data_IF_461242209750
#
_entry.id   IF_461242209750
#
_cell.length_a   1.000
_cell.length_b   1.000
_cell.length_c   1.000
_cell.angle_alpha   90.00
_cell.angle_beta   90.00
_cell.angle_gamma   90.00
#
_symmetry.space_group_name_H-M   'P 1'
#
loop_
_entity.id
_entity.type
_entity.pdbx_description
1 polymer ?
#
# COMPACT_ATOMS: atom_id res chain seq x y z
N UNK A 1 -11.35 14.81 9.85
CA UNK A 1 -11.76 15.45 8.14
C UNK A 1 -12.47 14.02 7.39
N UNK A 2 -12.20 13.22 7.39
CA UNK A 2 -11.72 11.81 6.34
C UNK A 2 -13.06 10.64 7.33
N UNK A 3 -14.03 11.09 8.31
CA UNK A 3 -14.91 10.02 8.70
C UNK A 3 -15.29 9.33 8.12
N UNK A 4 -16.29 9.87 6.73
CA UNK A 4 -17.26 8.99 6.11
C UNK A 4 -16.45 8.14 5.53
N UNK A 5 -15.26 8.54 4.54
CA UNK A 5 -14.19 8.00 4.58
C UNK A 5 -13.74 6.16 5.10
N UNK A 6 -13.23 6.62 5.90
CA UNK A 6 -12.97 5.68 7.38
C UNK A 6 -13.75 4.83 7.62
N UNK A 7 -15.39 5.29 7.57
CA UNK A 7 -16.36 4.27 8.17
C UNK A 7 -16.42 3.24 6.67
N UNK A 8 -16.94 4.23 5.49
CA UNK A 8 -16.94 3.06 4.22
C UNK A 8 -15.65 1.82 4.39
N UNK A 9 -14.22 2.06 4.46
CA UNK A 9 -13.32 1.21 4.75
C UNK A 9 -13.68 0.07 5.47
N UNK A 10 -13.91 0.46 6.51
CA UNK A 10 -14.38 -0.13 7.61
C UNK A 10 -15.39 -1.27 7.18
N UNK A 11 -16.45 -0.97 7.00
CA UNK A 11 -17.72 -1.61 5.95
C UNK A 11 -17.45 -2.66 5.25
N UNK A 12 -16.29 -2.05 4.47
CA UNK A 12 -15.71 -3.02 3.24
C UNK A 12 -14.86 -4.14 3.70
N UNK A 13 -14.74 -3.44 4.86
CA UNK A 13 -13.36 -4.77 5.54
C UNK A 13 -14.19 -5.54 5.76
N UNK A 14 -14.89 -6.03 6.50
CA UNK A 14 -15.88 -6.04 7.23
C UNK A 14 -16.90 -7.17 6.54
N UNK A 15 -17.65 -6.73 5.20
CA UNK A 15 -18.34 -7.68 4.62
C UNK A 15 -17.12 -8.04 3.29
N UNK A 16 -16.50 -7.69 3.17
CA UNK A 16 -15.62 -7.84 1.57
C UNK A 16 -14.31 -8.43 2.23
N UNK A 17 -13.78 -7.62 2.95
CA UNK A 17 -12.18 -7.95 3.36
C UNK A 17 -11.47 -6.98 2.64
N UNK A 18 -11.76 -6.38 1.73
CA UNK A 18 -10.75 -5.22 0.89
C UNK A 18 -12.26 -3.86 -0.31
N UNK A 19 -10.78 -3.31 -0.09
CA UNK A 19 -12.08 -2.04 -0.89
C UNK A 19 -11.18 -1.16 -1.37
N UNK A 20 -11.50 -0.49 -3.23
CA UNK A 20 -10.71 -0.07 -3.89
C UNK A 20 -11.64 1.50 -4.11
N UNK A 21 -11.27 2.73 -3.75
CA UNK A 21 -11.43 3.72 -3.70
C UNK A 21 -10.90 4.98 -4.94
N UNK A 22 -11.69 5.20 -5.41
CA UNK A 22 -10.67 6.59 -6.55
C UNK A 22 -11.23 7.70 -6.03
N UNK A 23 -10.11 8.76 -6.17
CA UNK A 23 -10.73 10.43 -5.60
C UNK A 23 -10.61 10.26 -4.26
N UNK A 24 -9.43 9.33 -3.31
CA UNK A 24 -9.26 9.06 -2.10
C UNK A 24 -9.45 10.21 -0.93
N UNK A 25 -8.75 11.08 -1.02
CA UNK A 25 -7.96 11.86 -0.52
C UNK A 25 -7.71 13.54 -0.95
N UNK A 26 -7.21 14.31 -0.52
CA UNK A 26 -7.10 16.01 -1.08
C UNK A 26 -6.84 15.49 -2.24
N UNK A 27 -7.74 16.20 -3.36
CA UNK A 27 -6.92 16.13 -4.91
C UNK A 27 -5.46 16.87 -4.98
N UNK A 28 -4.96 17.34 -4.13
CA UNK A 28 -3.33 18.22 -3.99
C UNK A 28 -2.32 17.29 -3.65
N UNK A 29 -3.02 16.24 -2.89
CA UNK A 29 -2.20 15.47 -1.91
C UNK A 29 -1.10 14.29 -2.99
N UNK A 30 -1.82 13.65 -3.52
CA UNK A 30 -1.06 12.69 -4.87
C UNK A 30 -0.33 13.35 -5.66
N UNK A 31 -0.15 14.66 -6.10
CA UNK A 31 0.78 15.60 -6.81
C UNK A 31 2.01 15.53 -5.66
N UNK A 32 1.14 16.19 -4.87
CA UNK A 32 2.84 16.94 -4.00
C UNK A 32 3.79 15.61 -3.57
N UNK A 33 2.97 14.37 -2.85
CA UNK A 33 3.77 13.37 -2.75
C UNK A 33 4.33 12.37 -3.95
N UNK A 34 4.00 12.82 -5.48
CA UNK A 34 4.70 12.49 -6.39
C UNK A 34 5.91 13.52 -6.65
N UNK A 35 5.66 14.22 -6.27
CA UNK A 35 6.72 15.50 -6.48
C UNK A 35 8.08 15.15 -5.35
N UNK A 36 7.96 15.09 -4.57
CA UNK A 36 8.38 14.85 -3.33
C UNK A 36 9.63 12.95 -3.86
N UNK A 37 8.73 11.86 -4.15
CA UNK A 37 9.09 11.02 -5.16
C UNK A 37 9.87 11.12 -5.88
N UNK A 38 9.61 12.04 -7.47
CA UNK A 38 10.69 12.50 -8.22
C UNK A 38 11.80 12.46 -7.73
N UNK A 39 11.57 14.07 -6.99
CA UNK A 39 13.33 14.30 -6.38
C UNK A 39 14.00 13.84 -5.32
N UNK A 40 13.14 13.04 -4.64
CA UNK A 40 14.06 12.32 -3.34
C UNK A 40 15.44 11.33 -4.41
N UNK A 41 16.42 11.33 -3.59
CA UNK A 41 17.38 10.05 -3.83
C UNK A 41 17.73 9.12 -3.47
N UNK A 42 17.56 8.96 -1.87
CA UNK A 42 17.69 7.80 -0.66
C UNK A 42 16.68 6.82 -0.67
N UNK A 43 16.50 6.57 -2.48
CA UNK A 43 15.72 4.88 -2.34
C UNK A 43 16.49 3.92 -2.34
N UNK A 44 16.36 2.78 -1.61
CA UNK A 44 16.97 2.03 -1.46
C UNK A 44 16.38 0.76 -2.01
N UNK A 45 16.71 -0.41 -2.25
CA UNK A 45 16.13 -1.64 -2.98
C UNK A 45 15.42 -2.35 -1.88
N UNK A 46 14.16 -2.76 -2.05
CA UNK A 46 13.19 -3.65 -1.38
C UNK A 46 13.85 -4.51 -1.35
N UNK A 47 13.94 -5.36 0.57
CA UNK A 47 14.29 -6.94 0.79
C UNK A 47 12.61 -7.56 0.95
N UNK A 48 12.86 -8.65 0.52
CA UNK A 48 12.01 -9.46 1.09
C UNK A 48 12.07 -10.11 2.61
N UNK A 49 11.50 -9.90 3.50
CA UNK A 49 11.91 -10.05 5.13
C UNK A 49 11.80 -11.46 5.07
N UNK A 50 12.81 -11.97 5.41
CA UNK A 50 12.35 -14.26 6.18
C UNK A 50 12.70 -13.19 8.04
N UNK A 51 12.13 -14.47 8.73
CA UNK A 51 12.23 -13.80 9.80
C UNK A 51 14.08 -14.11 10.59
N UNK A 52 15.12 -13.98 9.78
CA UNK A 52 16.08 -13.68 10.09
C UNK A 52 17.13 -12.27 9.47
N UNK A 53 16.80 -12.08 8.00
CA UNK A 53 17.67 -11.27 7.40
C UNK A 53 16.72 -10.70 6.12
N UNK A 54 17.15 -9.33 5.62
CA UNK A 54 16.86 -9.03 4.53
C UNK A 54 17.58 -9.60 3.87
N UNK A 55 16.80 -10.47 2.96
CA UNK A 55 17.29 -10.92 1.54
C UNK A 55 16.57 -10.35 0.28
N UNK A 56 17.82 -9.87 -0.25
CA UNK A 56 16.99 -8.93 -1.62
C UNK A 56 17.09 -10.16 -2.86
N UNK A 57 16.30 -10.88 -3.41
CA UNK A 57 15.56 -11.38 -4.59
C UNK A 57 14.87 -10.99 -5.49
N UNK A 58 15.83 -10.31 -6.27
CA UNK A 58 15.43 -9.44 -7.80
C UNK A 58 14.51 -10.32 -8.83
N UNK A 59 14.34 -11.78 -8.47
CA UNK A 59 13.87 -12.19 -8.99
C UNK A 59 12.52 -12.35 -8.81
N UNK A 60 12.12 -11.83 -7.83
CA UNK A 60 10.82 -11.78 -6.68
C UNK A 60 10.01 -10.34 -6.84
N UNK A 61 11.23 -9.77 -6.47
CA UNK A 61 11.04 -8.01 -6.10
C UNK A 61 11.65 -7.14 -6.31
N UNK A 62 11.46 -6.33 -7.31
CA UNK A 62 12.35 -4.98 -8.15
C UNK A 62 12.12 -3.85 -7.59
N UNK A 63 11.38 -3.30 -7.32
CA UNK A 63 11.18 -2.08 -6.28
C UNK A 63 12.26 -1.30 -5.51
N UNK A 64 12.11 -0.36 -5.49
CA UNK A 64 13.22 0.89 -4.55
C UNK A 64 12.13 1.24 -3.68
N UNK A 65 12.45 1.58 -1.95
CA UNK A 65 11.48 2.08 -1.41
C UNK A 65 12.18 3.47 -0.75
N UNK A 66 11.21 3.96 0.18
CA UNK A 66 12.18 5.30 0.73
C UNK A 66 10.83 5.38 2.14
N UNK A 67 11.37 4.91 3.07
CA UNK A 67 10.43 4.98 4.44
C UNK A 67 9.63 6.61 4.28
N UNK A 68 8.62 6.69 4.63
CA UNK A 68 7.40 7.95 5.22
C UNK A 68 8.21 8.29 6.48
N UNK A 69 8.16 9.38 6.34
CA UNK A 69 8.91 10.17 8.20
C UNK A 69 7.99 11.52 7.73
N UNK A 70 8.28 12.45 8.96
CA UNK A 70 7.52 13.46 9.24
C UNK A 70 7.81 15.04 8.80
N UNK A 71 9.23 14.77 7.75
CA UNK A 71 10.23 15.93 7.54
C UNK A 71 8.86 16.73 6.71
N UNK A 72 8.58 16.63 5.78
CA UNK A 72 7.52 17.53 4.93
C UNK A 72 6.06 17.42 5.18
N UNK A 73 5.66 18.19 4.56
CA UNK A 73 3.76 18.75 4.80
C UNK A 73 3.28 17.74 4.31
N UNK A 74 3.22 16.85 2.84
CA UNK A 74 2.46 16.28 2.35
C UNK A 74 2.87 14.65 3.06
N UNK A 75 3.77 14.32 3.44
CA UNK A 75 4.10 13.08 4.19
C UNK A 75 3.53 13.01 5.71
N UNK A 76 3.23 14.62 6.34
CA UNK A 76 2.33 14.64 7.43
C UNK A 76 0.97 14.09 7.55
N UNK A 77 0.76 14.80 6.24
CA UNK A 77 -0.60 14.82 6.06
C UNK A 77 -1.28 13.53 5.61
N UNK A 78 -0.11 12.68 4.63
CA UNK A 78 -0.49 11.35 4.41
C UNK A 78 -0.31 10.41 5.79
N UNK A 79 0.53 11.04 6.07
CA UNK A 79 0.98 9.71 7.99
C UNK A 79 -0.44 10.63 8.78
N UNK A 80 -1.30 11.51 9.17
CA UNK A 80 -2.30 11.45 9.84
C UNK A 80 -3.50 11.28 9.33
N UNK A 81 -3.65 11.48 7.79
CA UNK A 81 -4.54 10.61 7.86
C UNK A 81 -4.53 8.90 7.94
N UNK A 82 -3.57 8.13 7.42
CA UNK A 82 -3.35 6.49 8.21
C UNK A 82 -3.48 6.25 9.61
N UNK A 83 -2.88 7.62 10.56
CA UNK A 83 -3.32 7.70 12.20
C UNK A 83 -5.11 7.77 12.06
N UNK A 84 -5.43 8.46 11.64
CA UNK A 84 -6.91 8.93 11.96
C UNK A 84 -7.67 7.53 11.74
N UNK A 85 -7.36 6.96 10.81
CA UNK A 85 -7.76 5.62 10.36
C UNK A 85 -7.47 4.36 11.09
N UNK A 86 -6.37 4.11 11.50
CA UNK A 86 -6.05 3.45 12.65
C UNK A 86 -7.01 3.59 13.83
N UNK A 87 -7.08 4.55 14.42
CA UNK A 87 -8.01 5.15 15.44
C UNK A 87 -9.37 4.77 14.92
N UNK A 88 -10.15 4.94 14.03
CA UNK A 88 -11.37 4.56 13.91
C UNK A 88 -11.95 3.21 13.71
N UNK A 89 -10.73 2.27 12.80
CA UNK A 89 -10.77 0.60 12.58
C UNK A 89 -10.23 0.34 14.32
N UNK A 90 -9.63 1.03 15.25
CA UNK A 90 -9.52 0.50 16.57
C UNK A 90 -10.99 0.30 17.33
N UNK A 91 -11.72 1.73 17.03
CA UNK A 91 -12.97 2.41 17.61
C UNK A 91 -14.20 1.06 17.14
N UNK A 92 -13.93 0.81 16.11
CA UNK A 92 -14.94 0.20 15.24
C UNK A 92 -14.77 -1.33 15.25
N UNK A 93 -14.10 -1.73 15.03
CA UNK A 93 -13.29 -3.16 15.01
C UNK A 93 -12.50 -4.16 16.11
N UNK A 94 -12.02 -3.14 17.20
CA UNK A 94 -11.26 -3.55 18.25
C UNK A 94 -10.27 -4.37 17.90
N UNK A 95 -8.90 -3.82 16.60
CA UNK A 95 -8.30 -4.75 16.01
C UNK A 95 -6.94 -4.35 16.76
N UNK A 96 -6.69 -3.36 18.01
CA UNK A 96 -5.78 -3.56 18.59
C UNK A 96 -4.55 -2.96 18.07
N UNK A 97 -4.53 -2.13 17.11
CA UNK A 97 -3.71 -1.46 15.96
C UNK A 97 -2.77 -0.41 16.87
N UNK A 98 -1.67 -0.68 16.72
CA UNK A 98 -0.60 0.08 17.31
C UNK A 98 -0.09 0.91 16.75
N UNK A 99 0.52 1.06 15.35
CA UNK A 99 1.28 1.77 14.54
C UNK A 99 0.79 1.59 12.95
N UNK A 100 1.05 2.60 12.22
CA UNK A 100 0.72 2.69 10.63
C UNK A 100 2.29 2.62 9.94
N UNK A 101 2.92 1.93 9.62
CA UNK A 101 3.90 2.19 8.73
C UNK A 101 4.03 2.39 7.47
N UNK A 102 4.40 2.64 6.36
CA UNK A 102 4.61 3.31 4.85
C UNK A 102 5.30 3.84 4.71
N UNK A 103 5.48 3.21 3.14
CA UNK A 103 6.99 3.88 2.20
C UNK A 103 6.62 4.30 1.24
N UNK A 104 7.13 4.91 0.22
CA UNK A 104 7.14 4.89 -1.09
C UNK A 104 7.53 4.01 -1.40
N UNK A 105 7.16 3.24 -2.79
CA UNK A 105 7.33 2.52 -3.22
C UNK A 105 7.93 2.89 -5.20
N UNK A 106 9.14 2.32 -5.55
CA UNK A 106 9.22 2.69 -7.29
C UNK A 106 9.30 2.01 -7.76
N UNK A 107 8.69 1.38 -8.62
CA UNK A 107 9.05 0.29 -9.67
C UNK A 107 9.63 0.52 -11.02
N UNK A 108 10.78 1.08 -11.52
CA UNK A 108 11.25 1.03 -12.90
C UNK A 108 10.96 0.35 -13.98
N UNK A 109 10.63 0.45 -15.23
CA UNK A 109 9.82 0.02 -16.49
C UNK A 109 10.76 -1.64 -16.37
N UNK A 110 9.62 -2.35 -16.72
CA UNK A 110 9.87 -3.72 -16.08
C UNK A 110 10.11 -4.37 -14.71
N UNK A 111 9.90 -3.27 -13.89
CA UNK A 111 9.96 -3.86 -12.34
C UNK A 111 8.53 -4.45 -12.25
N UNK A 112 8.50 -5.64 -11.29
CA UNK A 112 7.05 -6.19 -10.84
C UNK A 112 7.43 -6.79 -9.26
N UNK A 113 6.86 -7.69 -8.39
CA UNK A 113 6.46 -8.26 -7.62
C UNK A 113 5.46 -9.06 -7.60
N UNK A 114 6.12 -10.67 -7.09
CA UNK A 114 5.85 -11.71 -7.64
C UNK A 114 4.71 -12.01 -6.69
N UNK A 115 3.67 -12.71 -6.75
CA UNK A 115 2.75 -13.17 -5.32
C UNK A 115 2.78 -13.52 -4.80
N UNK A 116 2.00 -12.76 -3.32
CA UNK A 116 2.73 -12.89 -2.03
C UNK A 116 1.76 -12.38 -1.43
N UNK A 117 2.00 -12.65 -0.03
CA UNK A 117 1.14 -12.04 1.25
C UNK A 117 1.94 -11.49 2.10
N UNK A 118 1.10 -10.04 2.69
CA UNK A 118 1.65 -8.63 3.41
C UNK A 118 2.41 -9.52 4.99
N UNK A 119 1.34 -10.66 4.70
CA UNK A 119 1.45 -11.06 6.74
C UNK A 119 2.17 -12.57 6.38
N UNK A 120 3.32 -12.46 7.14
CA UNK A 120 3.95 -13.53 7.13
C UNK A 120 3.59 -15.06 8.02
N UNK A 121 4.05 -15.98 8.10
CA UNK A 121 2.98 -17.06 8.67
C UNK A 121 3.67 -17.21 10.10
N UNK A 122 4.70 -16.74 10.20
CA UNK A 122 5.25 -16.50 11.78
C UNK A 122 5.41 -15.11 12.01
N UNK A 123 5.05 -13.91 11.73
CA UNK A 123 4.97 -12.74 11.95
C UNK A 123 3.74 -12.10 11.80
N UNK A 124 2.56 -12.49 12.40
CA UNK A 124 1.34 -12.17 11.54
C UNK A 124 0.99 -10.77 12.73
N UNK A 125 1.87 -9.75 12.51
CA UNK A 125 1.77 -8.62 13.04
C UNK A 125 1.15 -7.28 11.82
N UNK A 126 0.73 -7.48 10.83
CA UNK A 126 0.24 -6.61 9.58
C UNK A 126 -1.43 -7.19 9.54
N UNK A 127 -2.03 -6.31 9.99
CA UNK A 127 -3.06 -6.86 9.87
C UNK A 127 -3.74 -5.83 8.94
N UNK A 128 -3.81 -4.89 8.45
CA UNK A 128 -4.56 -4.04 7.32
C UNK A 128 -3.46 -3.81 6.20
N UNK A 129 -3.52 -3.34 4.71
CA UNK A 129 -2.32 -2.99 4.06
C UNK A 129 -3.38 -2.18 2.87
N UNK A 130 -2.67 -1.28 3.10
CA UNK A 130 -2.95 0.46 2.05
C UNK A 130 -1.79 0.21 0.84
N UNK A 131 -2.13 0.47 -0.12
CA UNK A 131 -1.63 1.12 -0.92
C UNK A 131 -2.40 2.18 -1.85
N UNK A 132 -1.66 3.60 -2.09
CA UNK A 132 -2.14 4.75 -2.62
C UNK A 132 -1.01 5.35 -3.82
N UNK A 133 -2.06 5.31 -4.41
CA UNK A 133 -0.95 5.40 -6.21
C UNK A 133 -1.26 7.01 -6.27
N UNK A 134 0.09 6.95 -7.49
CA UNK A 134 0.59 8.74 -7.20
C UNK A 134 0.82 9.24 -8.69
N UNK A 135 0.07 8.01 -9.91
CA UNK A 135 0.40 8.43 -11.19
C UNK A 135 -0.45 8.79 -12.18
N UNK A 136 -0.39 9.86 -12.59
CA UNK A 136 -1.01 10.75 -13.69
C UNK A 136 -0.79 10.27 -14.94
N UNK A 137 -2.45 10.11 -15.78
CA UNK A 137 -2.24 10.21 -17.11
C UNK A 137 -1.85 8.33 -17.04
N UNK A 138 -2.09 7.51 -16.34
CA UNK A 138 -1.97 5.84 -16.26
C UNK A 138 -2.83 5.50 -17.51
N UNK A 139 -2.52 5.20 -18.35
CA UNK A 139 -3.08 3.98 -19.46
C UNK A 139 -3.34 2.93 -19.29
N UNK A 140 -4.53 2.42 -20.29
CA UNK A 140 -4.61 0.74 -20.09
C UNK A 140 -3.53 -0.09 -20.38
N UNK A 141 -2.84 0.81 -21.13
CA UNK A 141 -1.82 0.20 -21.96
C UNK A 141 -0.37 -0.21 -21.49
N UNK A 142 -0.50 0.32 -19.97
CA UNK A 142 1.06 0.64 -19.19
C UNK A 142 1.05 0.20 -18.18
N UNK A 143 0.64 -1.31 -17.77
CA UNK A 143 0.22 -2.03 -17.35
C UNK A 143 0.66 -2.02 -15.44
N UNK A 144 1.53 -2.47 -14.81
CA UNK A 144 2.11 -2.04 -13.37
C UNK A 144 0.79 -1.90 -12.58
N UNK A 145 -0.29 -3.01 -12.93
CA UNK A 145 -1.63 -3.04 -11.97
C UNK A 145 -1.06 -3.41 -10.79
N UNK A 146 -2.00 -3.47 -9.90
CA UNK A 146 -2.12 -4.83 -8.33
C UNK A 146 -3.14 -5.70 -9.04
N UNK A 147 -2.77 -7.26 -8.93
CA UNK A 147 -3.89 -7.84 -8.97
C UNK A 147 -3.69 -8.33 -7.60
N UNK A 148 -5.07 -8.90 -7.30
CA UNK A 148 -5.88 -9.35 -6.12
C UNK A 148 -6.31 -11.08 -5.93
N UNK A 149 -6.13 -11.89 -5.33
CA UNK A 149 -6.97 -13.03 -5.39
C UNK A 149 -7.42 -13.18 -3.83
N UNK A 150 -8.57 -14.40 -4.04
CA UNK A 150 -8.97 -14.90 -2.82
C UNK A 150 -8.02 -15.72 -2.50
N UNK A 151 -8.32 -15.81 -0.97
CA UNK A 151 -7.52 -16.98 -0.22
C UNK A 151 -7.28 -18.63 -0.90
N UNK A 152 -8.31 -19.04 -2.30
CA UNK A 152 -8.07 -19.97 -3.16
C UNK A 152 -7.11 -19.69 -4.54
N UNK A 153 -6.57 -18.50 -4.42
CA UNK A 153 -6.14 -17.72 -5.34
C UNK A 153 -6.92 -17.72 -6.96
N UNK A 154 -8.25 -17.05 -6.67
CA UNK A 154 -9.29 -17.39 -7.78
C UNK A 154 -8.88 -15.65 -8.19
N UNK A 155 -9.12 -15.03 -9.16
CA UNK A 155 -9.07 -13.72 -9.35
C UNK A 155 -9.95 -12.81 -8.97
N UNK A 156 -9.86 -12.02 -8.28
CA UNK A 156 -10.60 -11.03 -7.51
C UNK A 156 -11.03 -9.59 -8.17
N UNK A 157 -9.65 -9.06 -8.01
CA UNK A 157 -9.19 -7.55 -8.72
C UNK A 157 -8.15 -7.80 -9.43
N UNK A 158 -8.17 -6.23 -10.28
CA UNK A 158 -7.34 -5.51 -10.91
C UNK A 158 -7.33 -4.11 -10.83
N UNK A 159 -6.36 -3.69 -10.30
CA UNK A 159 -6.37 -1.95 -9.76
C UNK A 159 -4.94 -1.21 -10.42
N UNK A 160 -5.65 -0.13 -11.29
CA UNK A 160 -4.71 0.60 -12.03
C UNK A 160 -4.25 1.03 -11.07
N UNK A 161 -2.89 1.68 -11.40
CA UNK A 161 -2.15 2.84 -10.41
C UNK A 161 -2.55 3.80 -10.39
N UNK A 162 -3.47 4.82 -10.64
CA UNK A 162 -4.22 6.14 -11.06
C UNK A 162 -3.88 6.73 -9.91
N UNK A 163 -3.51 8.00 -10.04
CA UNK A 163 -3.66 8.83 -8.98
C UNK A 163 -4.56 8.93 -7.75
N UNK A 164 -4.61 9.22 -6.89
CA UNK A 164 -5.68 9.28 -5.54
C UNK A 164 -6.24 7.91 -5.49
N UNK A 165 -5.87 6.87 -6.03
CA UNK A 165 -6.52 5.73 -5.88
C UNK A 165 -5.85 4.81 -4.72
N UNK A 166 -6.87 4.47 -3.64
CA UNK A 166 -6.49 4.30 -2.49
C UNK A 166 -6.76 2.35 -3.01
N UNK A 167 -6.64 1.44 -2.39
CA UNK A 167 -6.86 0.15 -2.16
C UNK A 167 -6.41 -0.05 -0.62
N UNK A 168 -7.56 -0.94 0.27
CA UNK A 168 -7.29 -0.89 2.03
C UNK A 168 -7.45 -2.98 2.01
N UNK A 169 -7.05 -3.28 2.32
CA UNK A 169 -7.60 -5.10 2.26
C UNK A 169 -6.74 -5.73 3.68
N UNK A 170 -6.71 -6.62 4.24
CA UNK A 170 -6.96 -7.90 4.97
C UNK A 170 -5.83 -8.04 5.05
N UNK A 171 -4.61 -7.52 5.77
CA UNK A 171 -3.74 -8.60 4.97
C UNK A 171 -2.80 -9.83 5.11
N UNK A 172 -4.07 -10.97 6.04
CA UNK A 172 -3.79 -12.35 6.02
C UNK A 172 -4.33 -13.25 4.25
N UNK A 173 -5.50 -12.33 3.86
CA UNK A 173 -6.08 -12.93 3.13
C UNK A 173 -6.07 -12.92 1.99
N UNK A 174 -6.00 -11.80 1.15
CA UNK A 174 -5.68 -11.24 -0.32
C UNK A 174 -3.84 -11.79 -0.53
N UNK A 175 -3.81 -13.12 -1.22
CA UNK A 175 -2.37 -12.83 -1.84
C UNK A 175 -2.83 -11.71 -3.27
N UNK A 176 -1.72 -11.03 -3.53
CA UNK A 176 -1.54 -10.18 -4.50
C UNK A 176 -0.08 -9.47 -4.96
N UNK A 177 0.03 -9.29 -6.35
CA UNK A 177 0.92 -8.90 -7.24
C UNK A 177 1.24 -7.98 -8.12
N UNK A 178 2.43 -6.97 -8.11
CA UNK A 178 2.08 -5.80 -9.07
C UNK A 178 2.79 -6.55 -10.30
N UNK A 179 2.03 -6.30 -11.24
CA UNK A 179 2.40 -6.77 -12.84
C UNK A 179 3.84 -6.03 -13.06
N UNK A 180 4.24 -5.89 -14.33
CA UNK A 180 5.56 -5.23 -14.87
C UNK A 180 4.78 -4.00 -15.28
N UNK A 181 5.10 -2.78 -15.24
CA UNK A 181 5.01 -1.76 -15.78
C UNK A 181 5.58 -0.80 -16.66
N UNK A 182 5.23 -0.85 -17.81
CA UNK A 182 6.04 -0.25 -19.15
C UNK A 182 6.42 1.48 -19.01
N UNK A 183 6.52 1.88 -17.69
CA UNK A 183 6.94 3.28 -17.40
C UNK A 183 7.06 3.26 -16.20
N UNK A 184 8.15 3.79 -15.27
CA UNK A 184 7.81 4.30 -14.32
C UNK A 184 6.77 3.93 -13.44
N UNK A 185 6.50 3.58 -12.18
CA UNK A 185 5.13 3.55 -11.12
C UNK A 185 5.49 3.92 -9.73
N UNK A 186 5.02 4.85 -9.31
CA UNK A 186 4.82 5.45 -7.96
C UNK A 186 3.72 5.43 -7.02
N UNK A 187 3.97 4.85 -6.13
CA UNK A 187 2.92 4.32 -4.59
C UNK A 187 3.59 4.44 -3.61
N UNK A 188 2.44 4.46 -2.81
CA UNK A 188 2.32 4.22 -1.14
C UNK A 188 2.30 3.09 -0.71
N UNK A 189 2.70 2.37 -0.06
CA UNK A 189 2.45 1.33 0.78
C UNK A 189 2.62 1.02 2.13
N UNK A 190 1.39 0.47 2.38
CA UNK A 190 1.54 0.78 3.95
C UNK A 190 0.79 -0.57 4.57
N UNK A 191 1.29 -0.52 6.24
CA UNK A 191 0.43 -1.09 7.34
C UNK A 191 0.18 -0.81 8.78
N UNK A 192 -0.95 -1.65 8.70
CA UNK A 192 -1.80 -1.78 10.35
C UNK A 192 -0.82 -2.45 10.97
N UNK A 193 -0.59 -2.38 11.63
CA UNK A 193 0.67 -3.16 12.71
C UNK A 193 0.21 -3.62 14.21
N UNK A 194 0.33 -4.39 15.00
CA UNK A 194 -0.07 -4.96 16.27
C UNK A 194 1.11 -5.37 16.99
N UNK A 195 1.84 -4.81 18.35
CA UNK A 195 2.97 -5.23 18.03
C UNK A 195 3.24 -6.21 18.72
N UNK A 196 4.74 -7.08 18.51
CA UNK A 196 4.66 -8.25 18.64
C UNK A 196 4.50 -8.52 19.98
N UNK A 197 3.29 -9.36 20.44
CA UNK A 197 2.94 -10.27 21.98
C UNK A 197 4.27 -11.23 22.35
#
# INVERSE_FOLDING_TARGET
>A
MYENLYSKITDALVNDGYIVITDALDATLPTELHSFAKNENDFKRAGISGASDLHLDSNRRRDKIHWLDDTTQEQRDFLAFGDGLKEHLNRELYLGLSYYESHFAIYDEGDFYETHLDCFKNSKNRVVTTVYYLNDDWGEDDGGELVVYDENNNFLAKVAPDANTLIVFMSEKFPHEVLAAKRKRYSIAGWFRVDKV
#
